data_IF_685277452985
#
_entry.id   IF_685277452985
#
_cell.length_a   1.000
_cell.length_b   1.000
_cell.length_c   1.000
_cell.angle_alpha   90.00
_cell.angle_beta   90.00
_cell.angle_gamma   90.00
#
_symmetry.space_group_name_H-M   'P 1'
#
loop_
_entity.id
_entity.type
_entity.pdbx_description
1 polymer ?
#
# COMPACT_ATOMS: atom_id res chain seq x y z
N UNK A 1 -10.82 80.75 -16.20
CA UNK A 1 -11.95 80.36 -14.64
C UNK A 1 -11.03 79.86 -14.29
N UNK A 2 -10.52 79.60 -13.14
CA UNK A 2 -9.76 78.90 -11.73
C UNK A 2 -8.69 77.59 -12.15
N UNK A 3 -7.77 77.00 -11.04
CA UNK A 3 -6.95 78.10 -10.26
C UNK A 3 -6.14 76.80 -9.70
N UNK A 4 -4.84 77.25 -9.88
CA UNK A 4 -3.95 76.97 -8.78
C UNK A 4 -3.91 75.51 -7.72
N UNK A 5 -2.24 75.20 -7.86
CA UNK A 5 -1.51 74.23 -6.99
C UNK A 5 -1.91 73.24 -6.52
N UNK A 6 -0.42 71.93 -6.14
CA UNK A 6 -0.52 72.14 -4.92
C UNK A 6 -0.94 70.83 -4.26
N UNK A 7 -0.21 69.32 -4.26
CA UNK A 7 1.01 69.67 -3.39
C UNK A 7 1.19 68.03 -3.40
N UNK A 8 2.29 67.60 -3.27
CA UNK A 8 3.10 66.31 -2.69
C UNK A 8 2.73 65.57 -1.50
N UNK A 9 2.53 64.43 -1.36
CA UNK A 9 3.76 63.60 -0.29
C UNK A 9 3.15 62.00 0.14
N UNK A 10 3.80 61.33 -0.43
CA UNK A 10 4.07 60.10 0.34
C UNK A 10 2.72 59.17 0.43
N UNK A 11 3.53 57.56 0.55
CA UNK A 11 4.02 56.85 1.76
C UNK A 11 3.89 55.18 1.16
N UNK A 12 4.35 54.85 1.41
CA UNK A 12 4.48 53.45 1.38
C UNK A 12 3.53 52.76 2.07
N UNK A 13 2.60 51.66 1.52
CA UNK A 13 2.84 50.40 2.43
C UNK A 13 1.52 49.31 1.85
N UNK A 14 2.18 48.11 1.49
CA UNK A 14 1.31 47.17 1.66
C UNK A 14 0.21 46.81 1.07
N UNK A 15 0.77 45.42 0.19
CA UNK A 15 -0.31 43.59 0.51
C UNK A 15 -1.83 43.80 -0.38
N UNK A 16 -1.44 42.54 -0.90
CA UNK A 16 -2.43 41.61 -1.76
C UNK A 16 -3.25 41.51 -2.50
N UNK A 17 -2.82 40.63 -3.55
CA UNK A 17 -3.73 40.01 -3.94
C UNK A 17 -4.27 40.08 -5.43
N UNK A 18 -4.21 39.87 -6.47
CA UNK A 18 -5.29 38.76 -7.28
C UNK A 18 -4.76 38.03 -8.22
N UNK A 19 -5.98 36.55 -8.61
CA UNK A 19 -5.65 36.10 -9.26
C UNK A 19 -5.47 35.75 -10.68
N UNK A 20 -5.41 34.82 -11.94
CA UNK A 20 -6.18 34.06 -12.75
C UNK A 20 -5.19 35.49 -14.13
N UNK A 21 -5.17 34.60 -15.21
CA UNK A 21 -4.98 33.71 -16.07
C UNK A 21 -4.62 34.10 -16.99
N UNK A 22 -3.22 32.99 -17.65
CA UNK A 22 -3.31 31.64 -18.66
C UNK A 22 -1.99 31.77 -19.26
N UNK A 23 -1.72 30.60 -20.11
CA UNK A 23 -1.15 30.01 -21.30
C UNK A 23 0.26 29.69 -20.53
N UNK A 24 0.48 28.43 -20.63
CA UNK A 24 1.34 27.33 -21.35
C UNK A 24 0.87 25.93 -21.47
N UNK A 25 0.23 25.84 -22.45
CA UNK A 25 -0.11 24.67 -22.72
C UNK A 25 1.44 23.80 -23.72
N UNK A 26 2.43 23.29 -23.30
CA UNK A 26 3.45 22.25 -23.87
C UNK A 26 3.38 20.25 -23.08
N UNK A 27 2.34 19.73 -24.10
CA UNK A 27 2.51 18.44 -23.73
C UNK A 27 3.51 18.15 -23.50
N UNK A 28 4.20 18.00 -22.14
CA UNK A 28 5.31 16.28 -22.17
C UNK A 28 4.79 15.51 -22.26
N UNK A 29 5.32 14.17 -23.23
CA UNK A 29 4.75 12.85 -22.29
C UNK A 29 4.60 12.13 -21.34
N UNK A 30 3.78 11.71 -20.87
CA UNK A 30 3.59 10.95 -19.75
C UNK A 30 4.14 9.76 -19.53
N UNK A 31 5.10 10.42 -18.86
CA UNK A 31 6.03 9.23 -18.67
C UNK A 31 5.67 8.42 -16.89
N UNK A 32 5.07 7.21 -17.22
CA UNK A 32 4.49 6.06 -16.62
C UNK A 32 4.54 6.81 -15.26
N UNK A 33 3.98 6.78 -14.19
CA UNK A 33 4.29 7.21 -13.08
C UNK A 33 4.86 6.25 -12.34
N UNK A 34 6.46 6.47 -11.98
CA UNK A 34 7.22 5.56 -10.85
C UNK A 34 6.65 5.22 -9.67
N UNK A 35 6.95 3.84 -9.17
CA UNK A 35 6.20 3.45 -8.28
C UNK A 35 5.95 4.34 -7.16
N UNK A 36 4.94 5.23 -6.68
CA UNK A 36 4.81 6.06 -5.72
C UNK A 36 4.74 5.15 -4.69
N UNK A 37 5.66 5.02 -3.65
CA UNK A 37 5.46 4.47 -2.24
C UNK A 37 4.12 4.60 -1.35
N UNK A 38 3.39 3.74 -1.36
CA UNK A 38 1.92 3.82 -0.77
C UNK A 38 1.95 4.71 0.38
N UNK A 39 1.46 5.91 0.42
CA UNK A 39 1.40 6.65 1.54
C UNK A 39 0.17 6.20 2.68
N UNK A 40 1.26 5.30 3.43
CA UNK A 40 0.08 4.67 4.40
C UNK A 40 0.22 6.02 5.87
N UNK A 41 -1.06 6.22 6.18
CA UNK A 41 -1.59 7.16 6.91
C UNK A 41 -0.52 6.81 8.17
N UNK A 42 -0.03 7.99 9.00
CA UNK A 42 0.48 7.84 10.67
C UNK A 42 0.26 7.08 11.67
N UNK A 43 -1.59 7.39 11.29
CA UNK A 43 -2.45 7.01 12.33
C UNK A 43 -2.49 5.45 12.22
N UNK A 44 -1.98 5.01 10.70
CA UNK A 44 -2.74 3.05 10.52
C UNK A 44 -1.29 2.27 11.60
N UNK A 45 -1.56 1.51 12.98
CA UNK A 45 -1.12 0.68 13.77
C UNK A 45 -0.82 -0.79 13.13
N UNK A 46 -1.67 -0.86 13.01
CA UNK A 46 -2.20 -2.56 12.89
C UNK A 46 -1.80 -3.10 11.07
N UNK A 47 -1.91 -3.81 10.84
CA UNK A 47 -1.97 -4.34 9.38
C UNK A 47 -1.70 -6.15 9.39
N UNK A 48 -2.60 -6.76 8.61
CA UNK A 48 -2.31 -7.91 8.47
C UNK A 48 -1.88 -8.12 6.77
N UNK A 49 -0.83 -8.81 6.76
CA UNK A 49 -0.15 -9.66 5.75
C UNK A 49 -0.67 -10.85 5.11
N UNK A 50 -0.32 -11.14 3.93
CA UNK A 50 -1.07 -12.58 3.47
C UNK A 50 -0.60 -12.64 2.29
N UNK A 51 0.07 -14.14 1.95
CA UNK A 51 0.88 -14.28 1.41
C UNK A 51 0.14 -15.57 0.26
N UNK A 52 -0.46 -15.01 -0.87
CA UNK A 52 -1.25 -15.70 -1.61
C UNK A 52 -0.81 -17.25 -2.59
N UNK A 53 -0.80 -18.20 -1.92
CA UNK A 53 -0.80 -19.55 -2.45
C UNK A 53 -1.75 -20.05 -2.89
N UNK A 54 -1.33 -20.78 -4.28
CA UNK A 54 -3.59 -21.69 -4.57
C UNK A 54 -3.41 -22.08 -3.86
N UNK A 55 -3.10 -23.22 -2.55
CA UNK A 55 -3.23 -24.21 -2.09
C UNK A 55 -3.67 -23.76 -0.53
N UNK A 56 -2.81 -23.17 -0.26
CA UNK A 56 -2.25 -22.46 1.36
C UNK A 56 -2.41 -20.77 1.37
N UNK A 57 -2.54 -19.99 2.05
CA UNK A 57 -2.44 -18.51 2.41
C UNK A 57 -1.42 -18.13 3.73
N UNK A 58 -0.61 -17.87 3.39
CA UNK A 58 0.32 -17.60 4.93
C UNK A 58 -0.43 -16.34 5.15
N UNK A 59 -0.36 -16.01 6.57
CA UNK A 59 -1.26 -14.53 7.61
C UNK A 59 -0.54 -14.11 7.98
N UNK A 60 -0.12 -13.32 8.06
CA UNK A 60 0.47 -11.92 9.72
C UNK A 60 0.08 -11.13 10.01
N UNK A 61 0.24 -11.09 11.32
CA UNK A 61 0.12 -9.54 11.88
C UNK A 61 0.92 -8.79 12.21
N UNK A 62 0.99 -7.60 12.41
CA UNK A 62 2.13 -6.78 11.75
C UNK A 62 1.25 -5.41 12.62
N UNK A 63 2.79 -4.80 13.59
CA UNK A 63 2.42 -3.72 14.15
C UNK A 63 3.85 -2.34 13.82
N UNK A 64 3.16 -1.15 13.33
CA UNK A 64 3.76 -0.31 12.26
C UNK A 64 5.01 0.16 13.75
N UNK A 65 4.50 0.58 14.72
CA UNK A 65 5.26 0.90 16.23
C UNK A 65 6.40 -0.34 16.80
N UNK A 66 5.83 -1.78 16.30
CA UNK A 66 7.23 -2.66 16.78
C UNK A 66 7.93 -2.85 16.00
N UNK A 67 7.43 -2.36 14.28
CA UNK A 67 8.15 -2.90 13.24
C UNK A 67 8.19 -4.49 13.08
N UNK A 68 7.71 -5.40 13.63
CA UNK A 68 7.40 -6.58 13.60
C UNK A 68 6.30 -7.27 13.17
N UNK A 69 6.74 -8.64 12.55
CA UNK A 69 5.29 -9.30 11.99
C UNK A 69 5.31 -10.76 13.12
N UNK A 70 4.13 -11.28 13.48
CA UNK A 70 3.83 -11.99 13.65
C UNK A 70 2.88 -13.42 12.99
N UNK A 71 3.10 -14.48 13.04
CA UNK A 71 3.00 -16.07 11.48
C UNK A 71 1.60 -15.53 12.50
N UNK A 72 0.52 -15.80 11.78
CA UNK A 72 -1.20 -16.38 12.11
C UNK A 72 -0.82 -17.71 11.30
N UNK A 73 -1.76 -18.50 11.92
CA UNK A 73 -2.72 -19.46 11.33
C UNK A 73 -2.61 -19.57 9.65
N UNK A 74 -1.66 -20.60 8.93
CA UNK A 74 -2.01 -20.61 7.42
C UNK A 74 -3.55 -20.45 7.09
N UNK A 75 -3.98 -20.09 6.33
CA UNK A 75 -5.45 -19.91 5.61
C UNK A 75 -5.46 -21.53 4.89
N UNK A 76 -6.12 -22.68 5.11
CA UNK A 76 -6.39 -23.68 4.07
C UNK A 76 -7.73 -23.95 3.64
N UNK A 77 -7.72 -23.15 2.91
CA UNK A 77 -9.18 -22.75 2.23
C UNK A 77 -9.12 -22.97 0.49
N UNK A 78 -9.87 -24.02 -0.01
CA UNK A 78 -10.47 -23.83 -1.22
C UNK A 78 -11.46 -23.31 -1.92
N UNK A 79 -11.07 -22.71 -2.76
CA UNK A 79 -12.14 -21.59 -2.89
C UNK A 79 -12.18 -20.04 -2.56
N UNK A 80 -12.50 -19.32 -3.71
CA UNK A 80 -12.19 -17.28 -2.91
C UNK A 80 -13.15 -17.39 -2.05
N UNK A 81 -14.16 -17.83 -1.76
CA UNK A 81 -15.25 -17.39 -0.65
C UNK A 81 -14.56 -18.01 0.61
N UNK A 82 -14.00 -19.40 0.87
CA UNK A 82 -13.57 -20.17 2.42
C UNK A 82 -12.83 -19.27 2.77
N UNK A 83 -11.59 -18.76 1.82
CA UNK A 83 -10.71 -18.13 2.13
C UNK A 83 -10.88 -16.27 2.63
N UNK A 84 -12.09 -15.63 1.96
CA UNK A 84 -12.83 -14.66 2.75
C UNK A 84 -13.32 -14.66 3.78
N UNK A 85 -13.99 -15.86 4.05
CA UNK A 85 -14.69 -15.76 5.48
C UNK A 85 -13.77 -16.39 6.39
N UNK A 86 -12.08 -17.03 6.10
CA UNK A 86 -11.58 -17.25 7.06
C UNK A 86 -10.36 -16.09 7.15
N UNK A 87 -9.95 -15.39 6.14
CA UNK A 87 -9.77 -13.46 6.57
C UNK A 87 -10.61 -12.60 7.41
N UNK A 88 -11.95 -12.99 7.02
CA UNK A 88 -12.93 -12.31 7.71
C UNK A 88 -12.85 -12.36 9.13
N UNK A 89 -12.59 -13.71 9.60
CA UNK A 89 -12.33 -13.99 10.90
C UNK A 89 -11.10 -13.43 11.45
N UNK A 90 -9.86 -13.02 11.09
CA UNK A 90 -8.70 -12.67 11.38
C UNK A 90 -8.89 -10.82 11.31
N UNK A 91 -9.99 -10.22 10.66
CA UNK A 91 -9.84 -8.93 10.51
C UNK A 91 -10.63 -8.57 11.89
N UNK A 92 -11.73 -9.31 11.75
CA UNK A 92 -12.68 -9.10 13.33
C UNK A 92 -12.06 -9.16 14.73
N UNK A 93 -10.89 -10.60 14.72
CA UNK A 93 -10.05 -10.49 15.98
C UNK A 93 -8.84 -9.72 16.13
N UNK A 94 -8.10 -9.28 14.98
CA UNK A 94 -7.03 -8.41 14.42
C UNK A 94 -7.86 -6.66 14.67
N UNK A 95 -8.53 -6.55 13.73
CA UNK A 95 -9.24 -4.93 13.50
C UNK A 95 -7.68 -4.52 13.15
N UNK A 96 -7.29 -4.71 11.54
CA UNK A 96 -6.00 -4.00 11.40
C UNK A 96 -6.68 -2.98 10.76
N UNK A 97 -6.01 -1.83 10.12
CA UNK A 97 -6.28 -0.14 9.71
C UNK A 97 -6.28 -0.76 8.07
N UNK A 98 -4.90 -1.61 7.91
CA UNK A 98 -4.90 -2.03 6.34
C UNK A 98 -4.24 -3.50 6.25
N UNK A 99 -4.51 -3.87 5.16
CA UNK A 99 -4.22 -5.12 4.70
C UNK A 99 -2.53 -4.99 3.81
N UNK A 100 -1.86 -5.79 3.47
CA UNK A 100 -0.90 -6.15 3.07
C UNK A 100 -1.01 -7.40 2.13
N UNK A 101 -0.50 -7.56 1.08
CA UNK A 101 -0.72 -8.44 0.57
C UNK A 101 0.68 -8.86 -0.77
N UNK A 102 1.89 -10.31 -0.37
CA UNK A 102 1.92 -10.44 -1.63
C UNK A 102 1.75 -10.61 -3.19
N UNK A 103 2.49 -10.35 -3.74
CA UNK A 103 2.29 -10.44 -5.11
C UNK A 103 3.81 -11.03 -6.13
N UNK A 104 3.55 -12.53 -6.39
CA UNK A 104 4.69 -13.26 -6.89
C UNK A 104 4.90 -12.53 -8.46
N UNK A 105 5.92 -11.66 -8.76
CA UNK A 105 5.88 -11.11 -10.00
C UNK A 105 7.40 -12.56 -10.53
N UNK A 106 6.78 -13.06 -11.53
CA UNK A 106 8.24 -13.35 -12.31
C UNK A 106 8.13 -13.11 -13.87
N UNK A 107 9.37 -13.38 -14.16
CA UNK A 107 9.27 -12.89 -15.71
C UNK A 107 8.63 -14.09 -16.55
N UNK A 108 9.18 -15.67 -16.01
CA UNK A 108 8.64 -16.72 -16.80
C UNK A 108 7.22 -17.20 -17.30
N UNK A 109 6.23 -16.20 -17.43
CA UNK A 109 5.22 -16.73 -17.71
C UNK A 109 3.91 -17.63 -16.83
N UNK A 110 4.78 -18.56 -16.20
CA UNK A 110 3.73 -18.83 -14.64
C UNK A 110 3.13 -17.95 -13.63
N UNK A 111 4.00 -16.75 -13.30
CA UNK A 111 3.66 -16.01 -12.61
C UNK A 111 2.57 -15.20 -12.88
N UNK A 112 2.41 -14.59 -14.13
CA UNK A 112 1.07 -14.00 -14.30
C UNK A 112 0.02 -14.51 -14.48
N UNK A 113 -0.46 -15.89 -13.78
CA UNK A 113 -1.67 -16.24 -13.53
C UNK A 113 -1.64 -16.09 -11.90
N UNK A 114 -0.68 -16.64 -11.52
CA UNK A 114 -0.62 -16.17 -10.23
C UNK A 114 -1.20 -14.80 -9.44
N UNK A 115 -0.11 -14.25 -9.79
CA UNK A 115 0.12 -12.48 -9.92
C UNK A 115 -1.49 -11.87 -10.22
N UNK A 116 -2.39 -12.73 -11.03
CA UNK A 116 -3.56 -12.22 -11.34
C UNK A 116 -4.42 -12.22 -10.87
N UNK A 117 -4.32 -13.69 -10.06
CA UNK A 117 -5.50 -14.27 -8.59
C UNK A 117 -5.02 -13.60 -7.17
N UNK A 118 -3.56 -13.03 -7.15
CA UNK A 118 -2.78 -12.33 -6.20
C UNK A 118 -3.95 -11.42 -5.86
N UNK A 119 -3.81 -10.40 -7.37
CA UNK A 119 -4.50 -8.99 -7.48
C UNK A 119 -5.55 -9.47 -7.53
N UNK A 120 -6.54 -10.29 -8.27
CA UNK A 120 -7.76 -10.06 -7.72
C UNK A 120 -8.40 -10.59 -5.88
N UNK A 121 -7.67 -11.15 -5.52
CA UNK A 121 -7.85 -11.68 -4.45
C UNK A 121 -7.86 -10.09 -3.03
N UNK A 122 -6.84 -9.24 -3.48
CA UNK A 122 -6.57 -8.22 -3.57
C UNK A 122 -7.89 -6.93 -3.71
N UNK A 123 -8.15 -6.91 -4.86
CA UNK A 123 -9.79 -6.69 -5.25
C UNK A 123 -10.83 -6.95 -4.12
N UNK A 124 -10.98 -7.88 -4.34
CA UNK A 124 -11.81 -8.66 -3.56
C UNK A 124 -11.98 -8.37 -1.92
N UNK A 125 -11.01 -8.08 -1.36
CA UNK A 125 -10.73 -7.95 0.30
C UNK A 125 -10.78 -6.19 -0.08
N UNK A 126 -10.69 -5.27 -1.11
CA UNK A 126 -10.93 -3.96 -1.12
C UNK A 126 -12.24 -3.82 -0.83
N UNK A 127 -12.73 -4.70 -1.75
CA UNK A 127 -14.69 -4.20 -1.98
C UNK A 127 -15.07 -4.96 -0.90
N UNK A 128 -14.81 -5.85 -0.36
CA UNK A 128 -15.72 -6.99 0.69
C UNK A 128 -15.87 -6.13 2.06
N UNK A 129 -14.20 -5.86 2.39
CA UNK A 129 -13.96 -5.17 3.98
C UNK A 129 -13.77 -3.89 4.06
N UNK A 130 -13.89 -3.27 2.65
CA UNK A 130 -13.37 -1.57 2.27
C UNK A 130 -12.72 -1.14 2.98
N UNK A 131 -11.21 -2.11 3.64
CA UNK A 131 -10.08 -1.90 3.97
C UNK A 131 -8.99 -1.41 3.12
N UNK A 132 -7.89 -0.32 3.17
CA UNK A 132 -6.90 -0.30 2.33
C UNK A 132 -5.96 -1.70 2.27
N UNK A 133 -6.10 -2.15 0.84
CA UNK A 133 -5.19 -3.38 0.28
C UNK A 133 -3.93 -2.78 -0.01
N UNK A 134 -2.45 -2.99 0.30
CA UNK A 134 -1.16 -2.34 -0.26
C UNK A 134 -0.69 -3.85 -1.12
N UNK A 135 -0.28 -3.79 -2.00
CA UNK A 135 0.31 -4.91 -3.06
C UNK A 135 1.67 -5.04 -2.37
N UNK A 136 2.73 -5.68 -2.17
CA UNK A 136 4.11 -5.94 -2.35
C UNK A 136 4.40 -6.97 -3.55
N UNK A 137 5.78 -5.95 -4.12
CA UNK A 137 6.38 -7.18 -4.87
C UNK A 137 7.48 -8.30 -3.69
N UNK A 138 7.44 -9.52 -4.12
CA UNK A 138 7.93 -10.23 -3.48
C UNK A 138 9.20 -10.48 -4.22
N UNK A 139 9.67 -10.33 -5.40
CA UNK A 139 10.95 -10.08 -6.32
C UNK A 139 12.52 -10.17 -5.59
N UNK A 140 12.29 -9.57 -4.12
CA UNK A 140 13.32 -9.49 -3.30
C UNK A 140 13.44 -10.91 -2.30
N UNK A 141 12.83 -11.43 -2.01
CA UNK A 141 12.65 -12.91 -0.99
C UNK A 141 13.20 -14.19 -1.57
N UNK A 142 13.16 -13.84 -2.92
CA UNK A 142 13.61 -15.27 -3.78
C UNK A 142 15.18 -16.01 -2.90
N UNK A 143 15.57 -15.80 -1.85
CA UNK A 143 16.77 -16.41 -1.57
C UNK A 143 16.93 -17.04 -0.03
N UNK A 144 16.26 -15.75 0.54
CA UNK A 144 16.35 -15.94 2.12
C UNK A 144 15.33 -16.97 2.78
N UNK A 145 14.02 -16.93 2.19
CA UNK A 145 13.02 -18.18 2.84
C UNK A 145 13.28 -19.45 2.93
N UNK A 146 14.14 -20.05 2.13
CA UNK A 146 14.62 -21.29 1.35
C UNK A 146 15.02 -22.24 2.66
N UNK A 147 15.98 -21.29 3.29
CA UNK A 147 17.07 -22.28 4.66
C UNK A 147 16.17 -22.44 5.74
N UNK A 148 15.02 -22.02 6.33
CA UNK A 148 14.73 -22.29 7.52
C UNK A 148 13.79 -23.51 8.33
N UNK A 149 13.71 -24.19 7.54
CA UNK A 149 12.70 -25.80 8.24
C UNK A 149 11.88 -25.24 8.86
N UNK A 150 11.01 -24.38 8.38
CA UNK A 150 10.12 -23.76 9.24
C UNK A 150 8.60 -24.56 9.63
N UNK A 151 7.76 -24.87 10.23
CA UNK A 151 6.97 -25.82 10.59
C UNK A 151 5.78 -25.40 9.33
N UNK A 152 6.16 -23.90 9.20
CA UNK A 152 4.93 -23.46 8.30
C UNK A 152 5.73 -22.25 7.24
N UNK A 153 5.71 -22.83 6.07
CA UNK A 153 6.74 -21.52 5.25
C UNK A 153 5.77 -20.81 5.05
N UNK A 154 4.98 -20.99 4.60
CA UNK A 154 3.76 -19.96 4.34
C UNK A 154 3.33 -18.99 4.86
N UNK A 155 3.71 -19.18 6.80
CA UNK A 155 2.76 -18.11 7.37
C UNK A 155 5.01 -17.09 7.64
N UNK A 156 5.77 -17.99 7.59
CA UNK A 156 6.81 -17.08 7.88
C UNK A 156 7.25 -16.21 6.33
N UNK A 157 6.71 -16.80 5.30
CA UNK A 157 6.95 -15.86 3.92
C UNK A 157 5.87 -14.53 4.39
N UNK A 158 4.37 -14.65 4.80
CA UNK A 158 4.02 -13.63 4.93
C UNK A 158 4.51 -12.95 6.08
N UNK A 159 5.12 -13.02 7.19
CA UNK A 159 5.48 -12.30 7.83
C UNK A 159 6.56 -11.55 7.71
N UNK A 160 7.62 -12.38 6.42
CA UNK A 160 8.79 -11.53 6.42
C UNK A 160 8.39 -10.37 4.92
N UNK A 161 7.43 -10.61 4.27
CA UNK A 161 6.61 -9.32 3.05
C UNK A 161 6.07 -8.35 4.34
N UNK A 162 5.42 -8.81 5.41
CA UNK A 162 4.67 -7.49 6.18
C UNK A 162 5.84 -6.90 7.40
N UNK A 163 7.11 -7.50 7.63
CA UNK A 163 8.43 -6.60 7.78
C UNK A 163 8.53 -5.99 6.84
N UNK A 164 9.13 -6.39 5.78
CA UNK A 164 9.26 -5.24 4.72
C UNK A 164 8.56 -4.36 4.44
N UNK A 165 7.06 -4.50 4.53
CA UNK A 165 6.70 -3.36 3.53
C UNK A 165 6.23 -2.13 5.50
N UNK A 166 6.47 -2.79 6.54
CA UNK A 166 6.51 -1.78 7.89
C UNK A 166 7.99 -1.05 7.63
N UNK A 167 8.72 -1.62 7.20
CA UNK A 167 10.12 -1.37 7.44
C UNK A 167 10.41 -0.21 6.17
N UNK A 168 9.58 -0.53 5.15
CA UNK A 168 9.67 0.68 4.14
C UNK A 168 8.57 1.90 4.24
N UNK A 169 7.71 1.91 5.37
CA UNK A 169 7.14 2.97 5.91
C UNK A 169 7.86 4.09 6.37
N UNK A 170 8.19 5.24 6.61
CA UNK A 170 8.33 6.39 6.76
C UNK A 170 7.78 6.35 8.34
#
# INVERSE_FOLDING_TARGET
MNDISSSNKAADAAFSSTFSSADNAAARPAAAPAPQKPEVPAHFQQFLGFDFGIKRTGCASGNRVLGGANPLPTIRAEGADARLAAVEKLIREWQPNALVIGVPYHPDGAAHENTARALKFGRQLRSRFKLPVYEVDERYSTTEALAGGARDADAASACIILEQFLRSLP
#
